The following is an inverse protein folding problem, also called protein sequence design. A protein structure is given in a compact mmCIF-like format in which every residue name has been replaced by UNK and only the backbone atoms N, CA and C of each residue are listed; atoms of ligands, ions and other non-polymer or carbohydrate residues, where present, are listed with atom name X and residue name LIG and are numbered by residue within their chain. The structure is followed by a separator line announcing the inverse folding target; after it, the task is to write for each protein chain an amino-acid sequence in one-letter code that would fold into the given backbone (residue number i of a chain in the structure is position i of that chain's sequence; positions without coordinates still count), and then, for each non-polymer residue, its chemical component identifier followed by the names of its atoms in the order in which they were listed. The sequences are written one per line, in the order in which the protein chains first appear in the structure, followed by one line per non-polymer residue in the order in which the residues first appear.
data_IF_114596383307
#
_entry.id   IF_114596383307
#
_cell.length_a   1.000
_cell.length_b   1.000
_cell.length_c   1.000
_cell.angle_alpha   90.00
_cell.angle_beta   90.00
_cell.angle_gamma   90.00
#
_symmetry.space_group_name_H-M   'P 1'
#
loop_
_entity.id
_entity.type
_entity.pdbx_description
1 polymer ?
#
# COMPACT_ATOMS: atom_id res chain seq x y z
N UNK A 1 56.76 -8.63 -10.71
CA UNK A 1 55.64 -9.61 -10.70
C UNK A 1 54.94 -10.06 -9.32
N UNK A 2 55.97 -9.67 -8.14
CA UNK A 2 54.51 -10.51 -6.65
C UNK A 2 53.70 -9.60 -6.26
N UNK A 3 54.18 -8.04 -6.31
CA UNK A 3 53.52 -6.80 -5.81
C UNK A 3 51.73 -6.63 -6.60
N UNK A 4 51.99 -6.82 -7.81
CA UNK A 4 50.63 -6.88 -8.41
C UNK A 4 49.87 -7.64 -7.82
N UNK A 5 50.56 -8.43 -7.80
CA UNK A 5 49.48 -10.07 -7.86
C UNK A 5 49.02 -9.65 -6.26
N UNK A 6 49.87 -9.26 -5.57
CA UNK A 6 49.07 -8.85 -3.98
C UNK A 6 47.74 -7.64 -3.99
N UNK A 7 48.37 -6.59 -4.62
CA UNK A 7 47.37 -5.19 -5.15
C UNK A 7 46.11 -5.91 -5.79
N UNK A 8 45.95 -6.94 -6.60
CA UNK A 8 44.59 -7.64 -7.34
C UNK A 8 43.91 -7.99 -6.31
N UNK A 9 44.65 -9.03 -5.53
CA UNK A 9 43.87 -9.97 -4.12
C UNK A 9 43.53 -8.58 -3.31
N UNK A 10 44.11 -7.90 -3.00
CA UNK A 10 43.50 -6.84 -1.80
C UNK A 10 42.72 -6.07 -2.80
N UNK A 11 42.59 -5.70 -3.90
CA UNK A 11 41.34 -5.07 -4.77
C UNK A 11 40.09 -6.02 -5.31
N UNK A 12 40.32 -7.09 -4.68
CA UNK A 12 38.93 -8.39 -5.15
C UNK A 12 38.89 -8.55 -3.80
N UNK A 13 39.46 -8.18 -2.38
CA UNK A 13 38.37 -8.43 -1.11
C UNK A 13 37.99 -6.99 -0.90
N UNK A 14 38.53 -5.90 -1.12
CA UNK A 14 37.90 -4.45 -0.70
C UNK A 14 36.69 -4.17 -1.74
N UNK A 15 36.45 -5.10 -2.66
CA UNK A 15 35.30 -5.19 -3.35
C UNK A 15 33.99 -5.94 -3.28
N UNK A 16 34.16 -6.95 -2.09
CA UNK A 16 33.19 -7.84 -1.60
C UNK A 16 31.94 -7.22 -1.36
N UNK A 17 31.90 -5.97 -0.68
CA UNK A 17 30.82 -4.73 0.21
C UNK A 17 30.46 -4.54 -0.93
N UNK A 18 30.96 -3.70 -2.14
CA UNK A 18 30.06 -3.41 -3.27
C UNK A 18 29.70 -4.65 -3.98
N UNK A 19 29.91 -5.96 -4.03
CA UNK A 19 29.96 -6.89 -4.73
C UNK A 19 28.12 -7.22 -3.68
N UNK A 20 28.37 -8.03 -2.63
CA UNK A 20 27.30 -7.86 -1.90
C UNK A 20 26.04 -6.99 -1.88
N UNK A 21 26.14 -5.65 -1.77
CA UNK A 21 25.39 -4.74 -2.29
C UNK A 21 24.28 -4.84 -3.64
N UNK A 22 25.52 -5.24 -4.37
CA UNK A 22 24.77 -4.96 -5.93
C UNK A 22 24.35 -6.22 -6.52
N UNK A 23 24.91 -7.40 -5.62
CA UNK A 23 24.26 -8.64 -6.48
C UNK A 23 23.57 -9.90 -5.07
N UNK A 24 23.18 -8.81 -3.42
CA UNK A 24 22.47 -9.12 -2.73
C UNK A 24 21.18 -8.62 -2.57
N UNK A 25 20.49 -8.08 -3.62
CA UNK A 25 19.60 -7.81 -3.58
C UNK A 25 18.58 -8.50 -3.60
N UNK A 26 17.88 -8.70 -2.69
CA UNK A 26 16.10 -9.33 -3.60
C UNK A 26 15.51 -8.12 -3.68
N UNK A 27 14.46 -8.71 -4.81
CA UNK A 27 13.59 -7.79 -5.44
C UNK A 27 12.96 -7.54 -4.34
N UNK A 28 12.38 -6.54 -3.69
CA UNK A 28 11.75 -6.49 -2.53
C UNK A 28 10.13 -5.82 -3.09
N UNK A 29 9.66 -6.29 -3.29
CA UNK A 29 7.93 -5.67 -3.27
C UNK A 29 7.99 -4.31 -2.35
N UNK A 30 8.13 -3.66 -2.36
CA UNK A 30 7.98 -2.84 -1.28
C UNK A 30 6.61 -2.07 -2.01
N UNK A 31 5.45 -1.61 -0.89
CA UNK A 31 4.22 -1.29 -0.84
C UNK A 31 4.69 0.07 -0.60
N UNK A 32 5.54 0.85 -0.32
CA UNK A 32 5.72 2.23 0.76
C UNK A 32 5.29 2.20 1.98
N UNK A 33 5.61 3.60 2.30
CA UNK A 33 5.36 3.73 3.35
C UNK A 33 6.73 4.64 4.14
N UNK A 34 6.96 5.62 3.67
CA UNK A 34 8.16 6.37 4.30
C UNK A 34 7.71 7.48 4.78
N UNK A 35 7.43 7.81 5.86
CA UNK A 35 6.94 8.61 7.09
C UNK A 35 7.93 9.73 7.79
N UNK A 36 8.37 10.93 7.55
CA UNK A 36 9.10 11.30 8.28
C UNK A 36 8.81 13.05 9.00
N UNK A 37 9.42 13.60 10.19
CA UNK A 37 9.04 14.43 10.44
C UNK A 37 7.64 14.92 10.89
N UNK A 38 6.85 14.05 11.95
CA UNK A 38 5.31 14.29 11.80
C UNK A 38 4.51 14.22 11.34
N UNK A 39 5.18 13.33 9.72
CA UNK A 39 4.34 12.76 8.49
C UNK A 39 3.17 11.84 8.99
N UNK A 40 2.06 11.48 8.23
CA UNK A 40 1.02 10.20 8.33
C UNK A 40 1.17 9.69 7.35
N UNK A 41 1.53 9.00 7.23
CA UNK A 41 1.86 7.84 5.74
C UNK A 41 0.97 6.57 6.11
N UNK A 42 0.14 5.86 4.67
CA UNK A 42 -0.23 4.95 4.62
C UNK A 42 -0.27 4.31 3.05
N UNK A 43 -0.83 3.08 3.29
CA UNK A 43 -0.63 2.59 1.99
C UNK A 43 -1.48 1.41 1.94
N UNK A 44 -2.57 1.50 1.04
CA UNK A 44 -3.22 0.80 0.58
C UNK A 44 -3.36 0.03 -0.80
N UNK A 45 -3.25 -1.29 -0.30
CA UNK A 45 -3.51 -2.02 -2.33
C UNK A 45 -4.51 -2.63 -2.02
N UNK A 46 -5.39 -3.06 -2.85
CA UNK A 46 -5.81 -4.20 -3.11
C UNK A 46 -5.79 -4.80 -4.30
N UNK A 47 -4.95 -6.41 -4.18
CA UNK A 47 -4.18 -7.39 -4.45
C UNK A 47 -5.69 -8.79 -5.22
N UNK A 48 -5.75 -8.66 -6.58
CA UNK A 48 -6.66 -9.76 -6.80
C UNK A 48 -8.25 -9.33 -5.97
N UNK A 49 -8.84 -8.20 -6.74
CA UNK A 49 -10.14 -7.81 -6.22
C UNK A 49 -10.85 -7.98 -7.14
N UNK A 50 -12.27 -7.97 -7.28
CA UNK A 50 -12.90 -8.35 -8.27
C UNK A 50 -13.68 -10.24 -8.46
N UNK A 51 -13.71 -10.37 -9.54
CA UNK A 51 -13.69 -12.01 -9.77
C UNK A 51 -12.78 -12.86 -11.00
N UNK A 52 -12.17 -13.49 -10.33
CA UNK A 52 -11.36 -14.11 -11.43
C UNK A 52 -11.68 -15.08 -12.70
N UNK A 53 -13.06 -15.26 -12.85
CA UNK A 53 -13.70 -16.26 -13.48
C UNK A 53 -15.56 -15.36 -13.98
N UNK A 54 -16.01 -16.19 -14.25
CA UNK A 54 -17.21 -15.52 -14.36
C UNK A 54 -18.27 -14.97 -13.24
N UNK A 55 -19.05 -13.91 -13.47
CA UNK A 55 -19.69 -13.74 -12.84
C UNK A 55 -21.22 -12.91 -12.37
N UNK A 56 -22.06 -13.47 -12.56
CA UNK A 56 -23.44 -13.50 -13.11
C UNK A 56 -24.18 -12.64 -11.93
N UNK A 57 -23.43 -11.81 -10.94
CA UNK A 57 -23.62 -11.17 -10.12
C UNK A 57 -22.72 -9.84 -10.01
N UNK A 58 -23.14 -9.10 -8.69
CA UNK A 58 -22.05 -8.43 -8.15
C UNK A 58 -20.71 -8.93 -7.50
N UNK A 59 -19.52 -8.12 -7.98
CA UNK A 59 -18.29 -8.44 -7.27
C UNK A 59 -17.82 -6.74 -6.78
N UNK A 60 -17.81 -6.33 -5.40
CA UNK A 60 -17.85 -5.42 -4.99
C UNK A 60 -16.47 -4.84 -4.32
N UNK A 61 -15.49 -3.85 -4.53
CA UNK A 61 -14.68 -3.93 -3.53
C UNK A 61 -14.38 -2.78 -2.89
N UNK A 62 -14.35 -2.14 -2.04
CA UNK A 62 -14.08 -1.13 -1.38
C UNK A 62 -12.68 -1.02 -0.82
N UNK A 63 -11.74 -0.29 -0.93
CA UNK A 63 -10.98 -0.03 0.32
C UNK A 63 -10.75 1.91 0.85
N UNK A 64 -11.05 2.02 1.33
CA UNK A 64 -10.50 3.04 2.58
C UNK A 64 -9.45 3.40 3.77
N UNK A 65 -8.46 4.36 3.20
CA UNK A 65 -7.22 5.02 3.85
C UNK A 65 -7.82 6.13 4.48
N UNK A 66 -7.63 6.64 5.74
CA UNK A 66 -7.90 7.59 6.48
C UNK A 66 -6.71 8.07 7.45
N UNK A 67 -5.74 8.52 7.17
CA UNK A 67 -4.61 8.96 8.18
C UNK A 67 -4.18 10.28 8.15
N UNK A 68 -3.88 10.92 9.42
CA UNK A 68 -3.64 11.81 10.40
C UNK A 68 -4.72 12.31 10.72
N UNK A 69 -4.32 13.16 11.54
CA UNK A 69 -4.78 14.07 12.60
C UNK A 69 -6.39 14.74 12.12
N UNK A 70 -7.52 13.74 12.48
CA UNK A 70 -8.92 14.33 12.33
C UNK A 70 -9.57 13.45 10.66
N UNK A 71 -8.18 12.56 10.39
CA UNK A 71 -8.79 11.49 9.00
C UNK A 71 -10.09 10.63 9.51
N UNK A 72 -11.03 10.50 8.85
CA UNK A 72 -12.08 9.49 8.83
C UNK A 72 -12.04 9.25 7.64
N UNK A 73 -13.35 8.25 7.68
CA UNK A 73 -14.02 7.43 6.40
C UNK A 73 -14.89 7.03 6.40
N UNK A 74 -15.86 7.40 5.23
CA UNK A 74 -17.44 6.92 5.32
C UNK A 74 -17.37 6.60 3.96
N UNK A 75 -17.84 4.84 4.11
CA UNK A 75 -18.37 4.34 2.94
C UNK A 75 -19.55 3.88 3.02
N UNK A 76 -20.39 4.02 2.00
CA UNK A 76 -21.51 2.75 1.65
C UNK A 76 -21.88 2.47 0.76
N UNK A 77 -21.59 0.89 0.57
CA UNK A 77 -21.89 0.58 -1.02
C UNK A 77 -22.97 -0.37 -0.44
N UNK A 78 -23.78 -0.27 -1.98
CA UNK A 78 -24.79 -1.37 -1.61
C UNK A 78 -25.02 -1.83 -3.15
N UNK A 79 -25.34 -2.85 -3.55
CA UNK A 79 -25.03 -3.51 -4.84
C UNK A 79 -25.79 -4.81 -4.75
N UNK A 80 -26.60 -4.82 -5.85
CA UNK A 80 -28.09 -5.47 -6.11
C UNK A 80 -28.27 -5.84 -7.79
N UNK A 81 -28.59 -7.07 -7.39
CA UNK A 81 -28.13 -7.71 -8.67
C UNK A 81 -29.19 -8.81 -9.00
N UNK A 82 -30.08 -8.54 -9.98
CA UNK A 82 -31.88 -8.98 -9.78
C UNK A 82 -32.58 -8.56 -8.91
N UNK A 83 -33.36 -7.56 -9.41
CA UNK A 83 -34.74 -7.03 -9.36
C UNK A 83 -35.57 -5.60 -9.68
N UNK A 84 -36.92 -5.87 -9.65
CA UNK A 84 -37.56 -4.94 -10.45
C UNK A 84 -37.67 -3.66 -9.72
N UNK A 85 -38.08 -3.82 -7.95
CA UNK A 85 -37.87 -2.81 -7.15
C UNK A 85 -37.11 -3.37 -5.72
N UNK A 86 -35.70 -2.33 -6.04
CA UNK A 86 -34.96 -2.14 -4.54
C UNK A 86 -34.86 -0.58 -4.25
N UNK A 87 -35.53 -0.47 -3.55
CA UNK A 87 -35.34 0.89 -2.33
C UNK A 87 -33.85 0.88 -2.35
N UNK A 88 -33.11 1.54 -1.69
CA UNK A 88 -31.40 2.07 -1.49
C UNK A 88 -31.63 2.83 -0.42
N UNK A 89 -31.66 3.37 0.65
CA UNK A 89 -30.95 3.94 1.49
C UNK A 89 -29.82 4.56 1.92
N UNK A 90 -28.60 4.99 1.57
CA UNK A 90 -27.08 4.90 2.01
C UNK A 90 -26.77 6.38 2.80
N UNK A 91 -27.97 6.95 4.00
CA UNK A 91 -27.96 8.17 4.50
C UNK A 91 -26.54 8.24 5.40
N UNK A 92 -25.88 8.81 5.42
CA UNK A 92 -25.23 9.55 6.70
C UNK A 92 -25.71 10.27 7.65
N UNK A 93 -25.92 10.42 8.62
CA UNK A 93 -25.70 11.43 9.67
C UNK A 93 -24.72 11.82 10.22
N UNK A 94 -24.02 13.15 10.45
CA UNK A 94 -23.07 13.33 11.03
C UNK A 94 -23.51 14.69 12.02
N UNK A 95 -23.08 14.84 13.06
CA UNK A 95 -23.05 15.12 14.22
C UNK A 95 -21.61 15.85 14.60
N UNK A 96 -21.40 17.42 14.86
CA UNK A 96 -20.47 17.88 15.28
C UNK A 96 -20.61 18.94 16.07
N UNK A 97 -19.78 18.08 16.80
CA UNK A 97 -19.81 19.62 18.40
C UNK A 97 -18.27 20.58 18.30
N UNK A 98 -18.97 21.69 18.21
CA UNK A 98 -17.66 22.77 18.22
C UNK A 98 -17.68 23.65 19.90
N UNK A 99 -16.06 23.64 20.32
CA UNK A 99 -16.31 24.04 21.62
C UNK A 99 -17.23 25.51 21.53
N UNK A 100 -17.63 25.68 22.65
CA UNK A 100 -18.03 27.16 22.86
C UNK A 100 -17.95 27.92 23.87
N UNK A 101 -16.51 27.72 24.23
CA UNK A 101 -15.81 28.51 25.11
C UNK A 101 -14.35 28.97 24.31
#
# INVERSE_FOLDING_TARGET
MASIRTARIAAAVVALPLAAALFGGVAQADNGGFADDGSNTSVATIIGSGVGGDNNGNSTTTQQVATGSGASNQNNTASVNGSAFTHISQANNTVNFYPWW
#
